data_IF_274769027978
#
_entry.id   IF_274769027978
#
_cell.length_a   1.000
_cell.length_b   1.000
_cell.length_c   1.000
_cell.angle_alpha   90.00
_cell.angle_beta   90.00
_cell.angle_gamma   90.00
#
_symmetry.space_group_name_H-M   'P 1'
#
loop_
_entity.id
_entity.type
_entity.pdbx_description
1 polymer ?
#
# COMPACT_ATOMS: atom_id res chain seq x y z
N UNK A 1 -36.44 18.82 -43.35
CA UNK A 1 -34.56 18.53 -43.42
C UNK A 1 -34.52 18.49 -42.02
N UNK A 2 -34.16 17.64 -41.32
CA UNK A 2 -34.40 17.52 -40.01
C UNK A 2 -32.26 16.99 -39.36
N UNK A 3 -32.15 17.56 -38.99
CA UNK A 3 -30.71 17.56 -38.38
C UNK A 3 -30.43 16.54 -36.96
N UNK A 4 -30.22 15.42 -37.45
CA UNK A 4 -29.37 14.74 -36.27
C UNK A 4 -28.66 15.29 -35.53
N UNK A 5 -28.64 15.86 -34.31
CA UNK A 5 -27.20 16.26 -33.91
C UNK A 5 -26.84 14.94 -33.18
N UNK A 6 -26.12 13.96 -33.46
CA UNK A 6 -25.71 13.24 -32.76
C UNK A 6 -24.34 13.98 -32.07
N UNK A 7 -25.36 14.01 -30.67
CA UNK A 7 -23.82 14.56 -29.38
C UNK A 7 -23.10 13.04 -29.94
N UNK A 8 -21.72 13.78 -30.31
CA UNK A 8 -20.67 13.01 -30.61
C UNK A 8 -20.51 12.92 -28.50
N UNK A 9 -20.92 11.75 -27.82
CA UNK A 9 -20.46 11.34 -26.18
C UNK A 9 -18.52 11.66 -26.41
N UNK A 10 -18.11 12.10 -25.88
CA UNK A 10 -17.16 12.40 -25.33
C UNK A 10 -16.51 11.07 -25.23
N UNK A 11 -15.07 11.00 -26.08
CA UNK A 11 -14.46 9.91 -25.92
C UNK A 11 -13.79 9.56 -24.86
N UNK A 12 -14.37 8.64 -24.06
CA UNK A 12 -14.08 8.11 -22.72
C UNK A 12 -14.96 7.01 -21.81
N UNK A 13 -14.58 5.74 -22.76
CA UNK A 13 -15.67 4.72 -21.80
C UNK A 13 -15.34 4.90 -20.56
N UNK A 14 -16.48 4.54 -19.96
CA UNK A 14 -16.52 4.33 -18.12
C UNK A 14 -16.19 2.78 -17.92
N UNK A 15 -14.66 3.27 -17.38
CA UNK A 15 -13.99 1.97 -16.50
C UNK A 15 -14.98 1.54 -15.73
N UNK A 16 -15.08 0.07 -15.67
CA UNK A 16 -16.21 -0.43 -14.86
C UNK A 16 -15.37 -0.20 -13.44
N UNK A 17 -15.51 0.00 -12.84
CA UNK A 17 -15.34 0.50 -11.25
C UNK A 17 -13.92 -1.08 -11.06
N UNK A 18 -15.29 -2.01 -10.82
CA UNK A 18 -14.74 -3.22 -10.67
C UNK A 18 -13.30 -3.93 -11.35
N UNK A 19 -13.21 -3.72 -12.45
CA UNK A 19 -12.19 -3.87 -13.39
C UNK A 19 -10.90 -3.14 -13.06
N UNK A 20 -10.90 -2.22 -12.72
CA UNK A 20 -9.92 -1.11 -12.01
C UNK A 20 -9.55 -1.74 -11.02
N UNK A 21 -10.31 -1.96 -9.85
CA UNK A 21 -10.29 -2.89 -8.42
C UNK A 21 -9.60 -3.53 -8.77
N UNK A 22 -9.96 -4.59 -9.19
CA UNK A 22 -9.48 -6.49 -9.49
C UNK A 22 -7.74 -5.92 -10.37
N UNK A 23 -7.63 -5.23 -10.83
CA UNK A 23 -6.21 -4.76 -11.78
C UNK A 23 -5.48 -4.02 -11.14
N UNK A 24 -5.63 -3.51 -9.99
CA UNK A 24 -4.87 -2.74 -8.69
C UNK A 24 -4.56 -3.62 -7.55
N UNK A 25 -4.83 -4.74 -7.56
CA UNK A 25 -4.50 -6.15 -6.76
C UNK A 25 -3.64 -6.67 -7.68
N UNK A 26 -3.93 -6.90 -8.90
CA UNK A 26 -3.26 -8.30 -9.48
C UNK A 26 -1.83 -7.82 -9.60
N UNK A 27 -1.63 -6.02 -9.75
CA UNK A 27 -0.85 -5.70 -10.48
C UNK A 27 0.32 -4.89 -8.82
N UNK A 28 0.16 -5.64 -8.02
CA UNK A 28 0.53 -5.15 -6.83
C UNK A 28 0.53 -3.52 -6.59
N UNK A 29 -0.34 -2.57 -7.04
CA UNK A 29 -0.56 -1.20 -6.98
C UNK A 29 -0.17 -0.39 -8.09
N UNK A 30 0.70 -1.21 -9.27
CA UNK A 30 1.52 -0.29 -10.30
C UNK A 30 0.05 0.23 -11.11
N UNK A 31 -1.22 -0.70 -11.80
CA UNK A 31 -1.86 -0.25 -12.47
C UNK A 31 -2.99 1.05 -11.98
N UNK A 32 -2.93 0.79 -10.29
CA UNK A 32 -3.42 2.33 -9.52
C UNK A 32 -2.73 3.55 -9.96
N UNK A 33 -1.66 3.60 -10.20
CA UNK A 33 -1.06 4.60 -10.68
C UNK A 33 -1.14 5.08 -11.57
N UNK A 34 -1.07 4.47 -13.10
CA UNK A 34 -1.63 4.64 -14.29
C UNK A 34 -3.29 5.10 -14.16
N UNK A 35 -4.03 4.25 -13.51
CA UNK A 35 -5.48 4.62 -13.38
C UNK A 35 -5.67 5.93 -12.34
N UNK A 36 -4.96 6.20 -11.94
CA UNK A 36 -4.93 8.14 -11.13
C UNK A 36 -4.21 8.67 -12.13
N UNK A 37 -3.76 8.32 -12.85
CA UNK A 37 -3.25 9.58 -14.53
C UNK A 37 -4.58 9.23 -14.95
N UNK A 38 -5.08 8.37 -15.30
CA UNK A 38 -5.83 8.83 -16.07
C UNK A 38 -7.72 9.35 -15.73
N UNK A 39 -7.29 9.33 -14.29
CA UNK A 39 -8.41 10.04 -13.76
C UNK A 39 -8.39 11.33 -13.78
N UNK A 40 -7.41 11.90 -13.09
CA UNK A 40 -7.01 13.36 -12.90
C UNK A 40 -7.00 13.57 -14.19
N UNK A 41 -6.19 13.64 -15.70
CA UNK A 41 -6.48 13.54 -17.01
C UNK A 41 -8.48 13.61 -17.65
N UNK A 42 -8.92 13.03 -17.02
CA UNK A 42 -10.20 13.02 -17.44
C UNK A 42 -11.08 14.60 -16.55
N UNK A 43 -10.48 14.13 -15.39
CA UNK A 43 -11.60 15.41 -14.43
C UNK A 43 -10.41 17.10 -15.21
N UNK A 44 -9.48 17.43 -15.43
CA UNK A 44 -8.77 18.38 -16.32
C UNK A 44 -9.73 18.33 -17.66
N UNK A 45 -9.89 17.52 -18.31
CA UNK A 45 -11.05 17.27 -19.76
C UNK A 45 -11.99 17.51 -19.76
N UNK A 46 -12.89 17.77 -18.48
CA UNK A 46 -14.26 18.04 -18.15
C UNK A 46 -14.47 19.33 -17.57
N UNK A 47 -13.69 19.90 -16.93
CA UNK A 47 -13.65 21.55 -16.22
C UNK A 47 -11.61 21.67 -16.69
N UNK A 48 -11.27 22.83 -17.73
CA UNK A 48 -10.11 23.20 -17.44
C UNK A 48 -10.07 24.21 -16.96
N UNK A 49 -10.87 24.68 -16.28
CA UNK A 49 -10.52 25.92 -14.51
C UNK A 49 -10.03 25.09 -13.41
N UNK A 50 -10.31 23.70 -13.40
CA UNK A 50 -9.48 22.71 -12.15
C UNK A 50 -8.26 22.73 -12.52
N UNK A 51 -7.42 23.15 -11.52
CA UNK A 51 -5.93 23.03 -11.23
C UNK A 51 -5.65 21.68 -11.27
N UNK A 52 -5.48 20.58 -11.77
CA UNK A 52 -4.59 19.52 -11.96
C UNK A 52 -3.48 19.44 -12.61
N UNK A 53 -2.42 18.77 -12.32
CA UNK A 53 -1.37 18.49 -12.88
C UNK A 53 -1.35 17.25 -12.71
N UNK A 54 -2.26 16.24 -13.61
CA UNK A 54 -2.12 14.49 -13.63
C UNK A 54 -0.60 13.76 -13.25
N UNK A 55 0.23 14.56 -13.92
CA UNK A 55 1.97 14.19 -13.46
C UNK A 55 2.53 14.18 -12.57
N UNK A 56 2.12 15.32 -11.92
CA UNK A 56 2.37 15.67 -10.35
C UNK A 56 2.02 15.19 -9.08
N UNK A 57 0.70 14.99 -9.89
CA UNK A 57 -0.38 13.88 -8.61
C UNK A 57 0.47 12.18 -8.40
N UNK A 58 0.81 11.50 -9.73
CA UNK A 58 1.36 10.52 -10.12
C UNK A 58 2.48 10.83 -8.93
N UNK A 59 3.62 11.18 -9.02
CA UNK A 59 4.72 11.69 -8.39
C UNK A 59 4.56 12.01 -7.02
N UNK A 60 3.44 12.53 -6.83
CA UNK A 60 3.09 12.91 -5.18
C UNK A 60 2.88 11.66 -4.43
N UNK A 61 2.16 10.46 -5.21
CA UNK A 61 1.54 9.70 -4.64
C UNK A 61 2.92 8.27 -4.30
N UNK A 62 3.15 8.16 -5.73
CA UNK A 62 4.66 7.24 -5.90
C UNK A 62 5.50 7.72 -4.91
N UNK A 63 6.34 9.01 -4.21
CA UNK A 63 7.01 9.57 -3.70
C UNK A 63 6.68 9.21 -2.08
N UNK A 64 5.38 9.74 -1.84
CA UNK A 64 4.89 9.16 -0.54
C UNK A 64 4.51 7.88 0.01
N UNK A 65 4.38 6.82 -1.57
CA UNK A 65 4.45 5.92 -1.27
C UNK A 65 5.89 4.81 -1.03
N UNK A 66 6.86 4.89 -1.02
CA UNK A 66 8.01 5.18 -1.09
C UNK A 66 8.33 5.57 0.69
N UNK A 67 7.58 6.62 0.86
CA UNK A 67 8.15 6.89 2.36
C UNK A 67 7.41 6.02 3.53
N UNK A 68 5.67 5.80 2.94
CA UNK A 68 5.07 5.08 3.64
C UNK A 68 4.77 3.82 3.98
N UNK A 69 5.64 3.08 2.51
CA UNK A 69 5.62 1.23 2.76
C UNK A 69 6.67 1.05 3.60
N UNK A 70 8.09 1.65 3.60
CA UNK A 70 9.32 0.72 4.17
C UNK A 70 8.84 1.01 5.70
N UNK A 71 8.72 1.69 6.70
CA UNK A 71 8.67 1.44 7.79
C UNK A 71 7.92 0.11 8.17
N UNK A 72 6.91 -0.16 7.52
CA UNK A 72 5.77 -1.80 7.63
C UNK A 72 6.67 -2.88 7.17
N UNK A 73 7.53 -2.50 6.16
CA UNK A 73 8.64 -3.93 5.92
C UNK A 73 9.61 -3.92 6.74
N UNK A 74 9.86 -3.01 7.62
CA UNK A 74 11.04 -2.86 8.20
C UNK A 74 10.40 -3.47 10.25
N UNK A 75 9.06 -3.42 10.11
CA UNK A 75 8.43 -4.15 11.03
C UNK A 75 8.50 -5.73 11.01
N UNK A 76 7.86 -6.27 9.99
CA UNK A 76 7.85 -7.54 9.45
C UNK A 76 9.42 -8.11 9.35
N UNK A 77 10.63 -7.34 8.87
CA UNK A 77 11.64 -7.80 8.95
C UNK A 77 12.37 -8.02 10.33
N UNK A 78 12.39 -7.24 11.51
CA UNK A 78 12.29 -6.89 12.19
C UNK A 78 11.68 -8.05 13.62
N UNK A 79 10.41 -8.84 13.25
CA UNK A 79 10.33 -9.61 13.31
C UNK A 79 10.54 -11.28 13.05
N UNK A 80 11.14 -11.27 11.80
CA UNK A 80 11.91 -12.06 11.14
C UNK A 80 13.17 -12.35 11.51
N UNK A 81 13.77 -11.46 12.12
CA UNK A 81 14.93 -11.71 13.06
C UNK A 81 15.19 -12.20 14.86
N UNK A 82 14.24 -11.72 14.97
CA UNK A 82 13.76 -11.94 16.37
C UNK A 82 13.80 -13.37 16.32
N UNK A 83 12.96 -13.75 15.16
CA UNK A 83 12.57 -15.76 15.51
C UNK A 83 13.95 -16.12 15.01
N UNK A 84 14.82 -15.53 13.87
CA UNK A 84 15.98 -16.57 13.74
C UNK A 84 16.71 -16.03 14.90
N UNK A 85 17.25 -15.45 15.87
CA UNK A 85 17.78 -15.27 17.22
C UNK A 85 16.92 -16.43 18.31
N UNK A 86 15.84 -16.74 18.32
CA UNK A 86 15.44 -17.45 18.56
C UNK A 86 15.58 -19.15 18.77
N UNK A 87 15.68 -18.76 17.41
CA UNK A 87 16.16 -20.32 16.47
C UNK A 87 17.46 -20.18 16.79
N UNK A 88 18.52 -19.62 16.81
CA UNK A 88 19.89 -19.84 16.87
C UNK A 88 20.08 -19.77 18.10
N UNK A 89 18.99 -19.55 19.34
CA UNK A 89 18.94 -19.51 20.90
C UNK A 89 19.03 -21.29 21.34
N UNK A 90 18.36 -22.19 20.13
CA UNK A 90 17.47 -23.11 20.75
C UNK A 90 16.13 -23.15 21.29
N UNK A 91 15.58 -21.57 21.36
CA UNK A 91 14.37 -21.57 21.67
C UNK A 91 13.25 -22.21 20.68
N UNK A 92 11.74 -22.28 21.14
CA UNK A 92 10.80 -22.48 20.38
C UNK A 92 10.83 -21.34 19.69
N UNK A 93 10.65 -20.98 18.32
CA UNK A 93 10.54 -20.03 17.52
C UNK A 93 9.21 -19.63 17.27
N UNK A 94 8.54 -18.45 17.51
CA UNK A 94 6.94 -18.17 17.65
C UNK A 94 6.53 -16.41 17.25
N UNK A 95 7.92 -15.76 17.34
CA UNK A 95 8.30 -15.00 16.61
C UNK A 95 7.24 -14.86 15.33
N UNK A 96 6.44 -13.97 15.13
CA UNK A 96 5.60 -13.36 13.89
C UNK A 96 6.12 -11.84 13.33
N UNK A 97 6.30 -11.90 12.20
CA UNK A 97 6.33 -10.05 12.20
C UNK A 97 5.50 -10.02 11.27
N UNK A 98 4.06 -10.33 11.13
CA UNK A 98 2.88 -10.30 10.57
C UNK A 98 1.95 -9.89 11.31
N UNK A 99 2.38 -10.76 13.11
CA UNK A 99 1.57 -10.11 14.41
C UNK A 99 1.90 -8.82 15.06
N UNK A 100 3.09 -8.52 14.83
CA UNK A 100 4.06 -7.56 15.25
C UNK A 100 3.64 -6.18 14.16
N UNK A 101 3.23 -6.45 12.76
CA UNK A 101 2.55 -5.42 12.19
C UNK A 101 1.05 -5.12 12.29
N UNK A 102 0.43 -6.33 12.85
CA UNK A 102 -0.61 -5.97 13.33
C UNK A 102 -1.20 -5.42 14.62
N UNK A 103 0.09 -5.72 15.96
CA UNK A 103 -0.11 -4.55 16.68
C UNK A 103 0.57 -3.40 16.36
N UNK A 104 1.24 -2.89 15.24
CA UNK A 104 1.21 -1.72 15.36
C UNK A 104 0.33 -1.01 14.54
N UNK A 105 -0.89 -1.34 14.66
CA UNK A 105 -2.19 -0.75 14.54
C UNK A 105 -3.24 -0.65 15.42
N UNK A 106 -2.84 -1.99 16.49
CA UNK A 106 -4.04 -2.09 17.41
C UNK A 106 -2.58 -1.55 18.73
N UNK A 107 -3.24 -0.29 19.18
CA UNK A 107 -2.49 0.53 19.96
C UNK A 107 -1.35 0.77 19.93
N UNK A 108 -0.43 0.73 19.20
CA UNK A 108 1.05 1.08 18.83
C UNK A 108 2.04 -0.21 19.76
N UNK A 109 1.42 -1.34 19.82
CA UNK A 109 1.73 -3.02 20.65
C UNK A 109 2.99 -3.65 20.12
N UNK A 110 3.59 -3.18 19.06
CA UNK A 110 4.34 -4.24 18.07
C UNK A 110 5.76 -3.79 19.33
N UNK A 111 6.18 -3.03 20.19
CA UNK A 111 7.57 -2.96 20.84
C UNK A 111 7.09 -4.05 21.95
N UNK A 112 5.81 -4.03 22.96
CA UNK A 112 5.69 -5.01 24.35
C UNK A 112 5.98 -6.54 23.33
N UNK A 113 5.16 -6.77 22.11
CA UNK A 113 4.98 -8.10 21.85
C UNK A 113 6.59 -8.76 21.24
N UNK A 114 7.47 -7.96 20.61
CA UNK A 114 8.99 -7.85 19.97
C UNK A 114 9.84 -8.24 21.17
N UNK A 115 9.33 -7.65 22.72
CA UNK A 115 10.12 -7.29 23.67
C UNK A 115 10.02 -8.84 24.45
N UNK A 116 8.76 -8.99 24.44
CA UNK A 116 8.45 -10.61 25.58
C UNK A 116 9.31 -11.67 24.70
N UNK A 117 9.32 -11.51 22.99
CA UNK A 117 9.92 -12.59 22.20
C UNK A 117 11.63 -12.66 22.42
N UNK A 118 11.80 -11.20 22.62
CA UNK A 118 13.45 -11.31 22.73
C UNK A 118 13.73 -11.78 24.66
N UNK A 119 12.73 -11.34 25.35
CA UNK A 119 13.08 -11.80 26.64
C UNK A 119 12.83 -13.33 26.82
N UNK A 120 12.60 -14.17 25.94
CA UNK A 120 12.73 -15.89 25.88
C UNK A 120 13.89 -16.07 25.42
N UNK A 121 14.64 -15.22 24.56
CA UNK A 121 16.37 -15.56 23.98
C UNK A 121 16.79 -15.27 25.35
N UNK A 122 16.47 -14.01 26.33
CA UNK A 122 17.81 -13.56 26.72
C UNK A 122 17.29 -15.04 28.61
N UNK A 123 16.69 -15.28 28.72
CA UNK A 123 15.83 -16.12 29.62
C UNK A 123 16.85 -17.53 29.44
N UNK A 124 16.78 -18.01 28.54
CA UNK A 124 17.40 -19.05 27.76
C UNK A 124 19.00 -19.33 28.36
N UNK A 125 19.45 -17.96 28.09
CA UNK A 125 20.95 -17.67 28.78
C UNK A 125 21.18 -17.51 29.63
N UNK A 126 20.15 -17.35 31.01
CA UNK A 126 20.76 -17.12 31.96
C UNK A 126 21.09 -18.49 32.54
#
# INVERSE_FOLDING_TARGET
MSTDVRTSAPAGAPSSPVVTWLLTLVTLGIYWLVWYYKVNKQVKAIDPTIEVKPGMAVVAVTLGSLLIVPPFVSIVKTGSRIAQAQRAAGVTSDCSGAVGLLLAFVLGLTPLYYQSKLNTVWADRA
#
